data_IF_791149394365
#
_entry.id   IF_791149394365
#
_cell.length_a   1.000
_cell.length_b   1.000
_cell.length_c   1.000
_cell.angle_alpha   90.00
_cell.angle_beta   90.00
_cell.angle_gamma   90.00
#
_symmetry.space_group_name_H-M   'P 1'
#
loop_
_entity.id
_entity.type
_entity.pdbx_description
1 polymer ?
#
# COMPACT_ATOMS: atom_id res chain seq x y z
N UNK A 1 -14.35 -11.09 -20.78
CA UNK A 1 -14.57 -11.09 -19.23
C UNK A 1 -14.56 -10.00 -18.18
N UNK A 2 -15.11 -9.54 -17.43
CA UNK A 2 -14.89 -8.07 -17.45
C UNK A 2 -14.96 -8.18 -15.85
N UNK A 3 -13.82 -7.41 -14.98
CA UNK A 3 -13.77 -7.12 -13.89
C UNK A 3 -13.67 -5.66 -13.35
N UNK A 4 -13.99 -5.58 -11.45
CA UNK A 4 -13.85 -4.46 -11.78
C UNK A 4 -12.40 -4.22 -10.02
N UNK A 5 -11.55 -3.19 -10.95
CA UNK A 5 -10.72 -2.62 -9.65
C UNK A 5 -11.06 -1.53 -9.30
N UNK A 6 -10.33 -1.28 -8.01
CA UNK A 6 -10.38 -0.46 -6.53
C UNK A 6 -9.17 0.13 -6.21
N UNK A 7 -9.16 1.55 -6.31
CA UNK A 7 -8.05 2.51 -6.00
C UNK A 7 -8.32 3.15 -4.81
N UNK A 8 -8.03 2.85 -3.54
CA UNK A 8 -7.86 3.34 -2.33
C UNK A 8 -7.05 4.63 -2.25
N UNK A 9 -6.67 5.68 -2.95
CA UNK A 9 -5.84 6.56 -2.63
C UNK A 9 -6.00 7.28 -1.77
N UNK A 10 -5.00 8.01 -1.02
CA UNK A 10 -4.95 9.34 -0.36
C UNK A 10 -6.03 10.16 -0.19
N UNK A 11 -6.17 10.74 -1.43
CA UNK A 11 -7.07 12.02 -1.77
C UNK A 11 -8.24 11.30 -2.35
N UNK A 12 -8.15 10.50 -3.23
CA UNK A 12 -9.44 9.98 -4.04
C UNK A 12 -9.65 8.32 -4.10
N UNK A 13 -11.01 7.63 -4.06
CA UNK A 13 -11.13 6.59 -4.48
C UNK A 13 -11.47 6.18 -5.95
N UNK A 14 -10.76 5.98 -6.34
CA UNK A 14 -11.08 5.27 -7.88
C UNK A 14 -11.58 3.69 -8.22
N UNK A 15 -12.69 3.53 -8.92
CA UNK A 15 -13.01 2.44 -9.55
C UNK A 15 -13.01 2.39 -11.12
N UNK A 16 -13.02 1.41 -11.48
CA UNK A 16 -12.66 0.99 -12.95
C UNK A 16 -13.40 -0.39 -13.19
N UNK A 17 -14.60 -0.38 -14.22
CA UNK A 17 -14.43 -1.56 -14.84
C UNK A 17 -13.89 -1.90 -16.27
N UNK A 18 -13.22 -3.14 -16.32
CA UNK A 18 -12.26 -3.43 -17.33
C UNK A 18 -13.07 -4.34 -18.46
N UNK A 19 -12.77 -4.52 -19.48
CA UNK A 19 -13.16 -6.05 -19.95
C UNK A 19 -12.37 -6.58 -20.83
N UNK A 20 -11.84 -7.65 -20.72
CA UNK A 20 -10.51 -8.60 -21.25
C UNK A 20 -11.29 -9.64 -22.30
N UNK A 21 -11.24 -9.24 -23.44
CA UNK A 21 -11.57 -9.94 -25.20
C UNK A 21 -10.90 -11.48 -25.04
N UNK A 22 -11.08 -12.03 -25.76
CA UNK A 22 -10.58 -13.72 -26.21
C UNK A 22 -8.81 -13.52 -26.67
N UNK A 23 -8.54 -12.91 -27.01
CA UNK A 23 -6.81 -11.97 -27.21
C UNK A 23 -6.47 -11.62 -26.29
N UNK A 24 -6.94 -11.31 -24.96
CA UNK A 24 -6.95 -10.94 -23.50
C UNK A 24 -5.95 -9.02 -23.87
N UNK A 25 -6.85 -8.55 -24.81
CA UNK A 25 -7.02 -7.10 -24.43
C UNK A 25 -7.56 -6.54 -24.02
N UNK A 26 -7.13 -5.68 -23.14
CA UNK A 26 -8.17 -4.50 -21.64
C UNK A 26 -8.74 -3.41 -22.16
N UNK A 27 -9.99 -3.05 -21.91
CA UNK A 27 -10.56 -2.09 -22.58
C UNK A 27 -11.09 -1.73 -21.17
N UNK A 28 -10.68 -0.66 -20.84
CA UNK A 28 -11.65 0.43 -19.40
C UNK A 28 -12.89 0.76 -20.25
N UNK A 29 -14.01 0.27 -19.68
CA UNK A 29 -15.33 0.15 -20.07
C UNK A 29 -16.15 1.49 -19.03
N UNK A 30 -15.73 1.73 -17.91
CA UNK A 30 -16.10 2.85 -17.11
C UNK A 30 -15.40 2.79 -16.17
N UNK A 31 -15.15 4.19 -15.65
CA UNK A 31 -14.16 5.10 -14.18
C UNK A 31 -15.00 5.73 -13.70
N UNK A 32 -14.82 5.79 -12.88
CA UNK A 32 -15.14 6.65 -11.58
C UNK A 32 -14.60 7.28 -10.48
N UNK A 33 -14.64 8.56 -9.91
CA UNK A 33 -13.49 8.83 -9.00
C UNK A 33 -14.27 9.92 -7.79
N UNK A 34 -14.48 9.17 -6.68
CA UNK A 34 -14.94 10.52 -5.86
C UNK A 34 -13.61 10.60 -4.60
N UNK A 35 -13.56 12.19 -4.06
CA UNK A 35 -13.06 12.35 -2.98
C UNK A 35 -13.08 11.33 -1.93
N UNK A 36 -11.80 11.43 -1.66
CA UNK A 36 -11.58 10.45 -0.31
C UNK A 36 -12.26 11.51 0.79
N UNK A 37 -11.49 12.09 1.32
CA UNK A 37 -12.14 13.48 2.70
C UNK A 37 -12.29 12.88 3.91
N UNK A 38 -11.00 11.92 4.19
CA UNK A 38 -11.44 11.20 5.31
C UNK A 38 -10.48 11.56 6.38
N UNK A 39 -9.71 12.43 6.20
CA UNK A 39 -8.50 13.11 6.58
C UNK A 39 -9.11 13.50 8.08
N UNK A 40 -8.38 13.46 9.48
CA UNK A 40 -9.02 13.78 10.68
C UNK A 40 -8.04 15.34 11.06
N UNK A 41 -8.46 15.96 11.01
CA UNK A 41 -7.85 17.24 11.96
C UNK A 41 -7.66 17.14 13.01
N UNK A 42 -6.30 16.87 13.21
CA UNK A 42 -5.45 16.83 14.65
C UNK A 42 -4.49 18.05 14.66
N UNK A 43 -3.90 18.53 16.52
CA UNK A 43 -2.91 19.81 16.41
C UNK A 43 -1.84 19.23 16.20
N UNK A 44 -1.36 17.96 15.62
CA UNK A 44 -0.16 17.53 15.61
C UNK A 44 -0.08 17.96 13.86
N UNK A 45 1.09 18.75 13.55
CA UNK A 45 1.21 18.97 12.16
C UNK A 45 1.59 17.91 11.40
N UNK A 46 2.26 16.68 11.90
CA UNK A 46 2.99 15.57 11.80
C UNK A 46 1.92 14.52 11.49
N UNK A 47 0.95 14.16 12.42
CA UNK A 47 0.16 13.44 12.24
C UNK A 47 -0.99 13.62 10.86
N UNK A 48 -0.89 12.45 9.79
CA UNK A 48 -1.42 12.54 8.81
C UNK A 48 -2.27 10.98 9.25
N UNK A 49 -3.66 11.38 9.80
CA UNK A 49 -4.67 10.37 9.49
C UNK A 49 -5.90 10.55 9.01
N UNK A 50 -6.14 9.31 8.94
CA UNK A 50 -7.58 9.37 8.33
C UNK A 50 -8.77 7.93 8.84
N UNK A 51 -10.23 9.08 8.87
CA UNK A 51 -10.57 8.04 9.25
C UNK A 51 -11.22 6.43 8.80
N UNK A 52 -10.96 5.39 8.78
CA UNK A 52 -11.01 4.12 8.24
C UNK A 52 -11.64 3.69 7.46
N UNK A 53 -13.10 3.78 8.68
CA UNK A 53 -14.15 3.22 8.03
C UNK A 53 -14.79 4.23 7.11
N UNK A 54 -14.87 5.28 6.91
CA UNK A 54 -15.46 6.11 6.50
C UNK A 54 -14.69 5.83 4.60
N UNK A 55 -13.39 5.46 5.04
CA UNK A 55 -12.78 4.98 3.79
C UNK A 55 -13.89 3.89 3.21
N UNK A 56 -13.67 2.78 4.08
CA UNK A 56 -14.61 1.51 3.81
C UNK A 56 -15.95 1.46 2.83
N UNK A 57 -16.48 2.35 3.92
CA UNK A 57 -18.30 2.83 3.25
C UNK A 57 -17.69 3.47 1.74
N UNK A 58 -17.16 4.39 1.40
CA UNK A 58 -17.15 5.07 0.19
C UNK A 58 -16.93 4.21 -1.11
N UNK A 59 -15.68 3.52 -0.56
CA UNK A 59 -15.14 2.35 -1.58
C UNK A 59 -16.06 1.34 -1.70
N UNK A 60 -17.15 0.92 -0.62
CA UNK A 60 -18.15 -0.41 -0.73
C UNK A 60 -19.07 0.42 -2.06
N UNK A 61 -19.28 1.43 -1.74
CA UNK A 61 -20.11 2.24 -2.45
C UNK A 61 -20.07 2.61 -4.05
N UNK A 62 -18.67 2.63 -4.24
CA UNK A 62 -18.05 2.17 -5.30
C UNK A 62 -18.11 0.65 -6.18
N UNK A 63 -18.08 0.36 -5.17
CA UNK A 63 -17.97 -1.46 -5.72
C UNK A 63 -19.38 -1.85 -5.77
N UNK A 64 -19.99 -1.68 -4.62
CA UNK A 64 -21.90 -1.77 -5.36
C UNK A 64 -22.28 -1.35 -6.31
N UNK A 65 -21.66 0.13 -6.42
CA UNK A 65 -22.66 0.50 -8.09
C UNK A 65 -22.19 -0.07 -9.09
N UNK A 66 -20.62 -0.46 -9.32
CA UNK A 66 -20.54 -1.42 -10.56
C UNK A 66 -20.50 -2.76 -10.59
N UNK A 67 -21.25 -3.55 -9.31
CA UNK A 67 -21.67 -4.82 -9.20
C UNK A 67 -23.32 -4.24 -9.91
N UNK A 68 -23.79 -3.64 -9.44
CA UNK A 68 -24.82 -3.43 -9.58
C UNK A 68 -25.45 -2.86 -11.14
N UNK A 69 -25.01 -2.69 -11.76
CA UNK A 69 -24.31 -2.17 -13.16
C UNK A 69 -23.30 -2.90 -13.88
N UNK A 70 -22.43 -4.02 -13.15
CA UNK A 70 -21.88 -4.76 -14.53
C UNK A 70 -22.23 -6.34 -13.65
N UNK A 71 -23.30 -7.04 -13.36
CA UNK A 71 -23.49 -8.11 -12.48
C UNK A 71 -22.91 -9.06 -13.11
N UNK A 72 -22.46 -9.39 -14.07
CA UNK A 72 -21.51 -10.52 -14.86
C UNK A 72 -20.08 -10.03 -14.96
N UNK A 73 -19.75 -9.13 -13.97
CA UNK A 73 -18.22 -9.35 -13.52
C UNK A 73 -17.73 -10.48 -13.11
N UNK A 74 -16.78 -10.89 -13.54
CA UNK A 74 -15.86 -12.19 -12.57
C UNK A 74 -15.07 -11.70 -12.01
N UNK A 75 -14.27 -10.95 -11.10
CA UNK A 75 -13.32 -10.85 -10.52
C UNK A 75 -13.66 -9.13 -10.01
N UNK A 76 -13.37 -8.80 -8.16
CA UNK A 76 -12.93 -7.79 -7.77
C UNK A 76 -11.11 -7.28 -7.24
N UNK A 77 -10.57 -6.40 -7.95
CA UNK A 77 -9.45 -6.33 -7.77
C UNK A 77 -8.96 -5.28 -6.97
N UNK A 78 -7.95 -5.07 -5.95
CA UNK A 78 -7.93 -3.96 -4.94
C UNK A 78 -6.48 -3.34 -4.85
N UNK A 79 -5.96 -2.41 -4.99
CA UNK A 79 -5.17 -1.19 -4.88
C UNK A 79 -5.67 -0.22 -4.09
N UNK A 80 -4.63 0.10 -3.20
CA UNK A 80 -4.49 1.87 -2.70
C UNK A 80 -3.10 2.34 -2.75
N UNK A 81 -3.16 2.88 -1.57
CA UNK A 81 -1.87 3.86 -0.57
C UNK A 81 -1.31 2.53 0.12
N UNK A 82 0.21 2.69 -0.13
CA UNK A 82 1.15 1.82 0.57
C UNK A 82 1.06 2.03 1.90
N UNK A 83 2.08 1.57 2.90
CA UNK A 83 3.04 1.83 3.69
C UNK A 83 2.19 2.01 4.96
N UNK A 84 1.18 2.86 5.09
CA UNK A 84 -0.21 2.76 5.98
C UNK A 84 -0.58 1.96 6.49
N UNK A 85 -0.73 1.72 7.78
CA UNK A 85 -1.76 0.97 8.70
C UNK A 85 -2.77 0.78 9.67
N UNK A 86 -3.48 0.14 9.20
CA UNK A 86 -5.02 0.29 10.19
C UNK A 86 -4.77 -0.97 11.39
N UNK A 87 -4.80 -0.61 12.85
CA UNK A 87 -5.26 -1.59 13.80
C UNK A 87 -6.11 -2.25 13.62
N UNK A 88 -6.45 -4.13 13.60
CA UNK A 88 -7.64 -4.94 14.08
C UNK A 88 -7.35 -5.45 15.31
N UNK A 89 -8.97 -5.66 15.56
CA UNK A 89 -8.93 -6.73 16.92
C UNK A 89 -9.11 -7.63 16.41
N UNK A 90 -9.15 -8.92 17.47
CA UNK A 90 -9.46 -10.31 16.96
C UNK A 90 -10.45 -10.71 16.09
N UNK A 91 -11.78 -10.03 15.94
CA UNK A 91 -12.73 -10.37 15.12
C UNK A 91 -12.32 -9.44 13.48
N UNK A 92 -11.71 -8.73 13.74
CA UNK A 92 -11.14 -8.27 12.21
C UNK A 92 -11.84 -6.75 11.76
N UNK A 93 -12.00 -6.12 13.14
CA UNK A 93 -12.72 -4.53 13.02
C UNK A 93 -11.39 -4.00 13.41
N UNK A 94 -11.43 -2.78 12.81
CA UNK A 94 -10.93 -1.75 13.06
C UNK A 94 -10.81 -0.67 14.47
N UNK A 95 -9.85 -0.71 15.01
CA UNK A 95 -9.84 -0.13 16.25
C UNK A 95 -8.77 0.79 16.40
N UNK A 96 -8.48 1.63 15.54
CA UNK A 96 -7.53 2.87 15.01
C UNK A 96 -8.25 3.94 13.76
N UNK A 97 -7.46 5.15 13.92
CA UNK A 97 -7.83 5.68 12.14
C UNK A 97 -6.80 4.83 11.73
N UNK A 98 -6.88 5.13 10.40
CA UNK A 98 -5.39 4.57 9.27
C UNK A 98 -4.41 6.04 9.97
N UNK A 99 -3.10 5.35 10.17
CA UNK A 99 -2.03 6.00 10.03
C UNK A 99 -1.65 5.98 8.46
N UNK A 100 -1.46 7.32 7.77
CA UNK A 100 -0.95 6.89 6.38
C UNK A 100 0.79 6.96 6.19
N UNK A 101 0.87 6.91 4.90
CA UNK A 101 2.55 7.16 4.77
C UNK A 101 2.79 8.37 4.62
N UNK A 102 1.76 9.30 4.67
CA UNK A 102 2.31 10.79 5.03
C UNK A 102 2.95 11.01 6.28
N UNK A 103 2.45 10.20 6.97
CA UNK A 103 2.26 10.20 9.04
C UNK A 103 4.02 10.89 9.61
N UNK A 104 4.18 11.85 9.77
CA UNK A 104 5.84 11.97 10.24
C UNK A 104 5.70 11.51 11.81
N UNK A 105 5.40 10.34 12.32
CA UNK A 105 5.81 10.70 13.84
C UNK A 105 7.03 9.76 13.95
N UNK A 106 7.33 9.09 13.31
CA UNK A 106 8.84 8.07 13.27
C UNK A 106 10.03 9.59 13.56
N UNK A 107 9.49 10.82 13.08
CA UNK A 107 11.16 11.48 12.46
C UNK A 107 10.84 12.28 14.19
N UNK A 108 9.64 12.65 15.00
CA UNK A 108 9.74 12.93 15.96
C UNK A 108 11.26 13.03 17.08
N UNK A 109 11.61 13.67 17.41
CA UNK A 109 12.60 13.61 18.55
C UNK A 109 12.41 12.84 19.62
N UNK A 110 12.71 12.40 20.60
CA UNK A 110 12.10 12.25 22.10
C UNK A 110 12.98 13.27 22.92
N UNK A 111 12.40 14.18 23.54
CA UNK A 111 12.90 14.94 24.69
C UNK A 111 13.84 14.90 25.67
N UNK A 112 13.99 13.23 25.74
CA UNK A 112 15.32 12.70 26.39
C UNK A 112 16.29 12.89 26.05
N UNK A 113 16.28 12.07 24.78
CA UNK A 113 17.58 11.49 23.82
C UNK A 113 17.94 12.57 22.44
N UNK A 114 17.12 13.67 22.26
CA UNK A 114 17.09 14.26 21.38
C UNK A 114 17.46 13.49 19.98
N UNK A 115 16.57 12.15 19.87
CA UNK A 115 16.82 11.31 18.80
C UNK A 115 15.25 11.11 18.08
N UNK A 116 15.63 10.82 17.02
CA UNK A 116 14.23 10.45 16.35
C UNK A 116 14.00 8.90 16.06
N UNK A 117 12.91 8.55 16.27
CA UNK A 117 12.91 7.04 16.29
C UNK A 117 13.33 5.78 15.37
N UNK A 118 13.10 7.00 14.04
CA UNK A 118 14.38 6.70 12.68
C UNK A 118 15.69 6.77 12.85
N UNK A 119 16.18 7.33 13.87
CA UNK A 119 17.18 7.72 14.01
C UNK A 119 18.39 6.46 15.30
N UNK A 120 17.21 6.39 15.87
CA UNK A 120 17.20 5.14 16.89
C UNK A 120 17.16 3.45 16.38
N UNK A 121 17.12 3.74 15.39
CA UNK A 121 17.16 2.38 14.51
C UNK A 121 17.75 2.21 13.85
N UNK A 122 18.60 3.09 12.84
CA UNK A 122 19.56 3.15 11.93
C UNK A 122 20.53 2.73 12.87
N UNK A 123 20.98 3.68 13.78
CA UNK A 123 22.56 3.70 14.58
C UNK A 123 22.10 1.90 15.21
N UNK A 124 21.16 1.51 15.75
CA UNK A 124 20.76 0.35 16.52
C UNK A 124 20.94 -1.34 15.14
N UNK A 125 20.12 -0.55 14.35
CA UNK A 125 19.90 -1.74 12.74
C UNK A 125 20.47 -1.31 11.63
N UNK A 126 21.44 -0.41 11.71
CA UNK A 126 21.60 -0.09 10.11
C UNK A 126 20.84 -0.12 9.30
N UNK A 127 19.58 -0.09 9.83
CA UNK A 127 18.20 0.01 8.63
C UNK A 127 17.96 1.12 8.65
N UNK A 128 17.63 1.40 7.26
CA UNK A 128 17.01 2.71 6.79
C UNK A 128 15.57 2.64 6.75
N UNK A 129 14.64 3.50 6.90
CA UNK A 129 12.93 3.55 7.07
C UNK A 129 12.80 4.39 6.74
N UNK A 130 11.46 4.78 6.26
CA UNK A 130 10.86 5.90 6.24
C UNK A 130 9.79 6.00 7.20
N UNK A 131 9.38 7.57 7.50
CA UNK A 131 8.38 7.46 8.77
C UNK A 131 7.25 7.35 8.66
N UNK A 132 6.80 7.19 7.75
CA UNK A 132 5.47 6.68 6.79
C UNK A 132 5.38 5.11 6.92
N UNK A 133 6.32 4.48 7.20
CA UNK A 133 6.24 2.38 6.98
C UNK A 133 5.37 2.26 8.40
N UNK A 134 4.52 1.15 7.82
CA UNK A 134 3.59 0.94 9.11
C UNK A 134 4.41 0.29 10.12
N UNK A 135 5.38 -0.40 10.48
CA UNK A 135 6.13 -1.09 11.04
C UNK A 135 6.48 0.05 12.15
N UNK A 136 7.43 0.94 11.14
CA UNK A 136 7.93 2.57 12.35
C UNK A 136 6.79 3.11 12.84
N UNK A 137 5.45 3.39 12.14
CA UNK A 137 4.53 3.79 12.35
C UNK A 137 3.82 3.15 14.18
N UNK A 138 4.15 1.33 13.92
CA UNK A 138 3.89 0.79 15.18
C UNK A 138 4.71 1.00 16.02
N UNK A 139 6.36 0.75 15.91
CA UNK A 139 6.99 0.94 17.10
C UNK A 139 6.98 2.82 17.75
N UNK A 140 6.86 3.36 17.31
CA UNK A 140 6.65 4.75 17.67
C UNK A 140 4.98 4.48 18.42
N UNK A 141 4.19 3.94 18.55
CA UNK A 141 2.84 3.93 19.00
C UNK A 141 3.55 2.57 20.31
N UNK A 142 3.61 1.73 19.74
CA UNK A 142 4.71 1.01 20.85
C UNK A 142 5.02 1.79 22.57
N UNK A 143 6.38 2.29 21.83
CA UNK A 143 7.01 3.35 22.63
C UNK A 143 6.19 4.19 23.60
N UNK A 144 5.01 4.90 23.06
CA UNK A 144 4.75 5.99 23.60
C UNK A 144 2.95 5.80 24.09
N UNK A 145 3.07 4.28 24.21
CA UNK A 145 1.55 3.63 24.32
C UNK A 145 0.61 3.92 24.10
N UNK A 146 0.76 4.52 22.52
CA UNK A 146 -0.43 4.76 21.95
C UNK A 146 -1.16 3.19 20.88
N UNK A 147 -0.40 2.26 21.19
CA UNK A 147 -1.16 1.01 20.51
C UNK A 147 -2.46 0.93 21.24
N UNK A 148 -3.85 0.36 20.62
CA UNK A 148 -5.06 0.73 20.89
C UNK A 148 -5.20 -0.62 22.00
N UNK A 149 -5.22 -1.15 23.00
CA UNK A 149 -5.34 -2.30 23.94
C UNK A 149 -6.37 -3.67 23.63
N UNK A 150 -7.23 -3.35 22.26
CA UNK A 150 -7.76 -4.08 21.69
C UNK A 150 -7.16 -4.63 20.54
N UNK A 151 -5.88 -3.81 19.90
CA UNK A 151 -5.40 -4.47 18.82
C UNK A 151 -4.92 -6.04 18.56
N UNK A 152 -4.87 -6.47 17.60
CA UNK A 152 -4.38 -8.07 17.42
C UNK A 152 -3.19 -7.78 16.63
N UNK A 153 -3.75 -7.50 15.49
CA UNK A 153 -2.71 -7.18 14.22
C UNK A 153 -3.06 -5.71 13.37
N UNK A 154 -2.41 -5.73 12.76
CA UNK A 154 -2.80 -4.68 11.32
C UNK A 154 -2.68 -4.76 9.98
N UNK A 155 -2.93 -3.99 9.40
CA UNK A 155 -2.86 -4.10 7.69
C UNK A 155 -2.97 -3.21 6.99
N UNK A 156 -2.76 -2.90 5.71
CA UNK A 156 -3.17 -1.87 4.67
C UNK A 156 -4.98 -1.10 4.91
N UNK A 157 -4.97 -0.05 4.24
CA UNK A 157 -6.59 0.04 4.01
C UNK A 157 -7.40 -0.70 3.43
N UNK A 158 -6.51 -1.16 1.80
CA UNK A 158 -6.95 -1.73 0.81
C UNK A 158 -7.21 -2.84 1.42
N UNK A 159 -6.41 -3.83 2.01
CA UNK A 159 -6.49 -4.83 2.52
C UNK A 159 -7.31 -5.41 3.34
N UNK A 160 -7.55 -4.03 4.48
CA UNK A 160 -8.82 -3.97 5.38
C UNK A 160 -10.40 -3.92 4.43
N UNK A 161 -10.28 -3.22 3.35
CA UNK A 161 -11.53 -3.22 2.76
C UNK A 161 -11.73 -4.59 2.22
N UNK A 162 -10.78 -5.39 1.49
CA UNK A 162 -11.15 -6.95 1.51
C UNK A 162 -11.25 -8.13 2.11
N UNK A 163 -10.97 -7.36 3.55
CA UNK A 163 -11.58 -7.89 4.84
C UNK A 163 -13.07 -7.83 4.83
N UNK A 164 -13.32 -6.79 4.62
CA UNK A 164 -14.94 -5.98 4.89
C UNK A 164 -15.58 -6.99 3.71
N UNK A 165 -15.06 -7.04 2.55
CA UNK A 165 -16.21 -7.34 1.46
C UNK A 165 -15.98 -8.64 2.00
N UNK A 166 -15.08 -9.73 2.18
CA UNK A 166 -15.53 -11.02 2.06
C UNK A 166 -15.62 -11.36 3.58
N UNK A 167 -15.51 -10.92 4.69
CA UNK A 167 -15.91 -11.33 5.76
C UNK A 167 -15.08 -12.01 6.81
N UNK A 168 -13.93 -11.57 6.76
CA UNK A 168 -12.61 -12.02 7.17
C UNK A 168 -12.20 -11.51 8.21
N UNK A 169 -11.73 -12.49 9.36
CA UNK A 169 -11.30 -12.09 10.40
C UNK A 169 -9.87 -11.56 10.66
N UNK A 170 -9.29 -11.98 9.80
CA UNK A 170 -7.71 -11.81 9.54
C UNK A 170 -7.12 -11.31 8.45
N UNK A 171 -5.89 -9.98 8.16
CA UNK A 171 -5.47 -10.03 7.03
C UNK A 171 -4.43 -10.92 6.46
N UNK A 172 -4.99 -11.50 4.85
CA UNK A 172 -4.00 -11.53 4.43
C UNK A 172 -3.38 -10.98 3.04
N UNK A 173 -2.08 -10.53 3.41
CA UNK A 173 -1.52 -9.51 2.89
C UNK A 173 -0.65 -10.16 1.96
N UNK A 174 -0.85 -9.15 0.22
CA UNK A 174 0.33 -9.63 -0.62
C UNK A 174 1.20 -9.11 0.04
N UNK A 175 2.72 -9.54 -0.80
CA UNK A 175 4.36 -9.28 -0.51
C UNK A 175 4.24 -7.59 -0.76
N UNK A 176 3.90 -7.15 -1.81
CA UNK A 176 4.14 -5.96 -2.48
C UNK A 176 3.83 -4.61 -1.35
N UNK A 177 2.61 -5.12 -0.42
CA UNK A 177 2.18 -4.86 0.14
C UNK A 177 2.94 -4.33 1.91
N UNK A 178 3.08 -5.76 1.92
CA UNK A 178 3.80 -6.48 3.29
C UNK A 178 5.28 -5.73 3.39
N UNK A 179 6.27 -5.68 2.03
CA UNK A 179 7.52 -5.49 2.43
C UNK A 179 7.25 -3.55 2.50
N UNK A 180 5.51 -3.04 2.12
CA UNK A 180 5.90 -1.55 2.29
C UNK A 180 6.00 -1.31 3.82
N UNK A 181 5.65 -2.80 4.50
CA UNK A 181 5.87 -1.99 6.06
C UNK A 181 7.06 -1.57 7.04
N UNK A 182 7.81 -1.97 5.88
CA UNK A 182 9.34 -2.09 6.47
C UNK A 182 9.55 -3.05 7.07
N UNK A 183 10.99 -3.42 7.64
CA UNK A 183 11.93 -4.33 7.90
C UNK A 183 11.46 -5.69 7.43
N UNK A 184 11.24 -5.85 6.03
CA UNK A 184 10.97 -7.13 5.27
C UNK A 184 12.03 -7.16 3.96
N UNK A 185 12.09 -8.52 4.40
CA UNK A 185 13.38 -9.21 3.71
C UNK A 185 12.85 -9.22 1.75
N UNK A 186 13.20 -8.30 1.30
CA UNK A 186 12.37 -8.50 -0.20
C UNK A 186 12.19 -9.79 -0.99
N UNK A 187 13.88 -10.36 -0.62
CA UNK A 187 14.28 -11.43 -1.75
C UNK A 187 14.07 -12.92 -1.11
N UNK A 188 13.81 -13.43 0.35
CA UNK A 188 12.83 -14.09 1.23
C UNK A 188 11.97 -13.96 1.32
N UNK A 189 11.11 -13.12 0.98
CA UNK A 189 9.63 -12.57 1.08
C UNK A 189 8.98 -12.69 2.53
N UNK A 190 9.77 -12.28 3.56
CA UNK A 190 9.51 -12.25 5.05
C UNK A 190 9.64 -11.45 5.93
N UNK A 191 9.15 -10.79 6.78
CA UNK A 191 9.11 -10.09 7.84
C UNK A 191 10.71 -10.25 8.71
N UNK A 192 11.58 -9.34 8.72
CA UNK A 192 12.75 -9.67 9.42
C UNK A 192 12.69 -9.58 11.06
N UNK A 193 12.38 -11.02 11.18
CA UNK A 193 11.94 -11.20 12.36
C UNK A 193 13.21 -10.87 13.69
N UNK A 194 14.08 -11.58 13.45
CA UNK A 194 15.63 -11.03 14.15
C UNK A 194 15.94 -9.53 14.15
N UNK A 195 15.56 -8.36 13.57
CA UNK A 195 15.37 -7.35 14.02
C UNK A 195 14.36 -6.69 14.65
N UNK A 196 13.49 -7.50 14.16
CA UNK A 196 11.62 -6.98 15.19
C UNK A 196 12.29 -7.79 16.48
N UNK A 197 12.68 -8.97 17.01
CA UNK A 197 12.98 -9.08 18.00
C UNK A 197 14.07 -8.50 19.04
N UNK A 198 15.08 -7.95 18.34
CA UNK A 198 16.18 -7.28 18.78
C UNK A 198 15.14 -5.64 19.42
N UNK A 199 14.52 -4.78 18.60
CA UNK A 199 13.91 -4.09 19.04
C UNK A 199 12.49 -4.37 19.72
N UNK A 200 12.50 -5.35 19.99
CA UNK A 200 11.19 -6.06 21.28
C UNK A 200 9.83 -5.23 20.70
N UNK A 201 9.23 -5.91 19.28
CA UNK A 201 8.52 -5.54 19.04
C UNK A 201 7.30 -6.87 19.19
N UNK A 202 7.03 -6.85 20.75
CA UNK A 202 6.60 -8.27 20.94
C UNK A 202 4.97 -8.33 20.90
N UNK A 203 4.35 -7.16 20.88
CA UNK A 203 3.18 -6.81 21.37
C UNK A 203 1.57 -7.22 20.32
N UNK A 204 2.35 -7.34 19.08
CA UNK A 204 1.58 -7.29 18.17
C UNK A 204 1.87 -8.56 16.71
N UNK A 205 0.56 -9.05 16.78
CA UNK A 205 0.59 -10.27 15.39
C UNK A 205 0.97 -9.75 13.85
N UNK A 206 1.80 -9.99 13.61
CA UNK A 206 2.51 -9.59 11.96
C UNK A 206 0.68 -10.22 11.18
N UNK A 207 0.65 -9.48 10.09
CA UNK A 207 -0.50 -10.00 9.10
C UNK A 207 0.34 -11.29 8.42
N UNK A 208 -0.63 -12.28 7.88
CA UNK A 208 -0.32 -13.24 7.18
C UNK A 208 0.22 -12.92 5.82
N UNK A 209 0.80 -13.36 5.30
CA UNK A 209 1.55 -13.13 3.57
C UNK A 209 1.16 -14.46 2.86
N UNK A 210 0.77 -13.63 1.34
CA UNK A 210 0.66 -14.24 -0.08
C UNK A 210 1.71 -13.81 -0.84
N UNK A 211 2.23 -14.65 -1.78
CA UNK A 211 2.78 -14.23 -2.89
C UNK A 211 2.41 -14.20 -4.24
N UNK A 212 1.29 -14.93 -4.36
CA UNK A 212 0.76 -15.05 -5.46
C UNK A 212 -1.08 -14.55 -5.35
N UNK A 213 -1.69 -13.87 -6.35
CA UNK A 213 -3.13 -13.40 -6.40
C UNK A 213 -3.93 -14.65 -5.95
N UNK A 214 -4.05 -14.38 -4.76
CA UNK A 214 -5.49 -15.52 -4.09
C UNK A 214 -6.69 -14.71 -3.32
N UNK A 215 -7.64 -15.39 -4.16
CA UNK A 215 -8.75 -15.19 -3.96
C UNK A 215 -9.49 -15.20 -1.91
N UNK A 216 -9.65 -14.01 -1.35
CA UNK A 216 -9.73 -13.34 -0.15
C UNK A 216 -11.31 -14.29 -0.17
N UNK A 217 -12.34 -14.01 -0.41
CA UNK A 217 -13.32 -14.36 -0.62
C UNK A 217 -14.61 -14.59 -1.37
N UNK A 218 -15.81 -14.02 -1.31
CA UNK A 218 -16.77 -13.87 -2.23
C UNK A 218 -17.17 -12.53 -1.61
N UNK A 219 -18.08 -11.67 -2.78
CA UNK A 219 -18.70 -10.77 -2.50
C UNK A 219 -19.74 -10.50 -3.32
N UNK A 220 -21.04 -10.32 -3.31
CA UNK A 220 -22.34 -10.72 -3.64
C UNK A 220 -21.98 -12.06 -4.82
N UNK A 221 -21.66 -12.71 -4.80
CA UNK A 221 -21.41 -14.00 -6.00
C UNK A 221 -19.78 -13.60 -6.50
N UNK A 222 -19.28 -12.26 -6.50
CA UNK A 222 -17.62 -12.25 -7.60
C UNK A 222 -16.66 -12.55 -6.46
N UNK A 223 -15.85 -12.87 -6.97
CA UNK A 223 -14.16 -13.48 -5.75
C UNK A 223 -13.57 -12.07 -5.48
N UNK A 224 -13.41 -11.51 -4.76
CA UNK A 224 -12.26 -10.69 -4.52
C UNK A 224 -10.86 -11.25 -4.48
N UNK A 225 -9.94 -10.93 -4.86
CA UNK A 225 -8.55 -11.16 -4.60
C UNK A 225 -7.64 -9.98 -3.66
N UNK A 226 -6.44 -10.77 -3.11
CA UNK A 226 -5.98 -9.82 -1.98
C UNK A 226 -5.27 -8.92 -2.95
N UNK A 227 -5.24 -8.04 -2.30
CA UNK A 227 -4.95 -6.40 -2.56
C UNK A 227 -3.20 -6.35 -2.93
N UNK A 228 -2.80 -5.56 -4.23
CA UNK A 228 -1.62 -4.71 -4.04
C UNK A 228 -1.29 -3.81 -4.44
N UNK A 229 0.14 -3.67 -3.98
CA UNK A 229 0.40 -1.87 -4.11
C UNK A 229 -0.09 -1.20 -5.34
N UNK A 230 0.22 -0.09 -4.85
CA UNK A 230 -0.45 0.86 -5.98
C UNK A 230 0.50 1.13 -7.02
N UNK A 231 1.71 1.02 -6.61
CA UNK A 231 3.13 0.78 -7.67
C UNK A 231 3.19 -0.21 -8.34
N UNK A 232 2.63 -1.48 -8.41
CA UNK A 232 2.56 -2.66 -8.70
C UNK A 232 1.66 -3.13 -10.13
N UNK A 233 0.30 -1.79 -9.11
CA UNK A 233 -1.35 -1.85 -9.65
C UNK A 233 -0.68 -0.78 -11.39
N UNK A 234 -0.28 -0.36 -10.90
CA UNK A 234 0.15 0.92 -12.11
C UNK A 234 0.79 0.34 -12.87
N UNK A 235 2.23 -0.07 -12.53
CA UNK A 235 2.83 -1.12 -13.50
C UNK A 235 2.74 -1.63 -13.97
N UNK A 236 1.50 -2.93 -13.83
CA UNK A 236 0.71 -3.89 -14.56
C UNK A 236 -0.64 -3.27 -15.33
N UNK A 237 -0.66 -2.23 -14.82
CA UNK A 237 -1.93 -1.71 -15.81
C UNK A 237 -1.70 -0.88 -16.99
N UNK A 238 -0.32 -0.36 -17.20
CA UNK A 238 0.06 0.39 -17.74
C UNK A 238 1.12 -0.30 -18.98
N UNK A 239 1.84 -1.48 -18.38
CA UNK A 239 3.04 -1.89 -19.19
C UNK A 239 2.73 -3.58 -19.29
N UNK A 240 2.02 -4.04 -18.58
CA UNK A 240 1.50 -5.61 -18.39
C UNK A 240 2.65 -6.73 -17.25
N UNK A 241 2.99 -7.89 -17.58
CA UNK A 241 3.60 -8.44 -16.70
C UNK A 241 4.74 -8.77 -17.49
N UNK A 242 5.04 -8.82 -18.34
CA UNK A 242 6.04 -9.21 -19.31
C UNK A 242 7.69 -8.42 -19.00
N UNK A 243 8.67 -9.30 -18.79
CA UNK A 243 10.08 -9.47 -18.41
C UNK A 243 11.05 -7.91 -19.35
N UNK A 244 11.60 -7.45 -18.44
CA UNK A 244 12.38 -6.39 -19.30
C UNK A 244 11.36 -5.08 -19.63
N UNK A 245 10.34 -4.96 -19.70
CA UNK A 245 9.35 -4.33 -19.76
C UNK A 245 10.08 -2.85 -19.04
N UNK A 246 10.24 -1.57 -19.49
CA UNK A 246 10.21 -0.35 -18.98
C UNK A 246 8.57 0.58 -18.81
N UNK A 247 8.66 1.15 -17.68
CA UNK A 247 7.87 1.86 -17.78
C UNK A 247 8.60 3.45 -16.79
N UNK A 248 8.66 4.47 -18.03
CA UNK A 248 8.61 5.63 -17.48
C UNK A 248 7.35 7.04 -17.02
N UNK A 249 7.27 6.94 -16.27
CA UNK A 249 6.30 7.60 -15.72
C UNK A 249 7.01 9.41 -15.16
N UNK A 250 6.65 9.78 -15.82
CA UNK A 250 6.64 12.03 -15.46
C UNK A 250 5.61 12.30 -15.25
N UNK A 251 5.66 13.02 -13.83
CA UNK A 251 5.07 13.74 -13.16
C UNK A 251 5.55 15.50 -12.79
N UNK A 252 5.46 15.84 -11.69
CA UNK A 252 6.24 16.41 -10.91
C UNK A 252 7.82 16.23 -10.78
N UNK A 253 7.49 14.41 -9.99
CA UNK A 253 9.26 14.17 -10.06
C UNK A 253 8.73 12.77 -11.39
N UNK A 254 9.90 12.69 -11.47
CA UNK A 254 9.74 11.10 -12.38
C UNK A 254 10.67 9.92 -11.88
N UNK A 255 9.80 9.40 -12.57
CA UNK A 255 9.65 7.31 -11.86
C UNK A 255 10.36 6.34 -13.16
N UNK A 256 10.94 6.03 -12.57
CA UNK A 256 11.62 5.01 -13.84
C UNK A 256 11.55 3.37 -13.29
N UNK A 257 10.58 2.36 -14.05
CA UNK A 257 10.44 0.90 -13.24
C UNK A 257 10.37 0.07 -14.43
N UNK A 258 10.99 -0.98 -13.81
CA UNK A 258 11.41 -2.42 -14.67
C UNK A 258 10.98 -3.45 -13.91
N UNK A 259 10.20 -4.54 -14.68
CA UNK A 259 10.21 -5.66 -14.48
C UNK A 259 11.07 -6.63 -14.31
N UNK A 260 11.45 -7.10 -13.50
CA UNK A 260 12.63 -8.26 -13.84
C UNK A 260 12.26 -9.86 -12.74
N UNK A 261 12.93 -11.03 -13.05
CA UNK A 261 12.89 -11.72 -12.55
C UNK A 261 13.95 -12.20 -11.82
N UNK A 262 14.90 -11.37 -11.58
CA UNK A 262 16.04 -11.23 -11.08
C UNK A 262 15.93 -10.10 -9.62
N UNK A 263 16.24 -10.32 -8.57
CA UNK A 263 16.68 -9.69 -7.70
C UNK A 263 18.20 -8.69 -7.29
N UNK A 264 17.80 -7.48 -7.39
CA UNK A 264 18.93 -6.28 -7.24
C UNK A 264 18.95 -5.67 -6.28
N UNK A 265 19.61 -5.12 -5.57
CA UNK A 265 20.20 -4.20 -4.89
C UNK A 265 21.04 -3.27 -5.09
N UNK A 266 20.98 -1.63 -5.58
CA UNK A 266 22.20 -0.59 -6.07
C UNK A 266 21.72 0.31 -5.61
N UNK A 267 22.29 1.24 -5.35
CA UNK A 267 22.37 2.77 -4.66
C UNK A 267 21.47 3.19 -5.93
N UNK A 268 20.11 4.20 -5.53
CA UNK A 268 19.12 4.45 -6.36
C UNK A 268 18.20 3.53 -6.59
N UNK A 269 18.58 2.39 -6.99
CA UNK A 269 17.00 1.48 -7.26
C UNK A 269 16.62 0.63 -5.90
N UNK A 270 15.19 1.13 -5.76
CA UNK A 270 14.79 -0.27 -4.79
C UNK A 270 14.11 -1.11 -5.78
N UNK A 271 14.20 -2.21 -5.05
CA UNK A 271 13.59 -3.86 -5.70
C UNK A 271 12.14 -3.84 -4.93
N UNK A 272 11.12 -4.11 -5.37
CA UNK A 272 10.00 -4.06 -4.89
C UNK A 272 9.56 -5.18 -5.25
N UNK A 273 9.27 -6.38 -4.12
CA UNK A 273 8.03 -7.44 -5.24
C UNK A 273 7.00 -7.61 -5.86
N UNK A 274 6.45 -8.08 -7.04
CA UNK A 274 5.62 -7.97 -8.01
C UNK A 274 5.09 -9.80 -7.75
N UNK A 275 4.23 -9.69 -8.81
CA UNK A 275 3.52 -10.96 -8.84
C UNK A 275 4.01 -11.93 -9.81
N UNK A 276 3.65 -13.12 -9.41
CA UNK A 276 4.41 -14.26 -9.97
C UNK A 276 5.69 -14.46 -9.69
N UNK A 277 6.02 -14.11 -8.50
CA UNK A 277 7.90 -14.20 -8.34
C UNK A 277 8.50 -12.81 -8.70
N UNK A 278 8.36 -12.19 -9.05
CA UNK A 278 8.92 -11.40 -10.03
C UNK A 278 9.64 -9.74 -8.88
N UNK A 279 10.06 -9.14 -9.70
CA UNK A 279 10.53 -7.88 -8.85
C UNK A 279 10.11 -6.72 -9.79
N UNK A 280 9.66 -5.34 -9.44
CA UNK A 280 9.75 -4.49 -9.96
C UNK A 280 11.28 -3.29 -9.17
N UNK A 281 11.91 -3.21 -10.13
CA UNK A 281 13.10 -1.80 -9.95
C UNK A 281 12.22 -0.60 -10.21
N UNK A 282 12.55 0.07 -9.23
CA UNK A 282 12.09 1.37 -8.84
C UNK A 282 13.33 2.59 -9.00
N UNK A 283 13.77 3.16 -9.77
CA UNK A 283 14.45 4.55 -9.58
C UNK A 283 13.50 5.59 -10.02
N UNK A 284 13.71 6.85 -8.39
CA UNK A 284 12.89 8.07 -8.40
C UNK A 284 13.73 8.98 -8.49
N UNK A 285 13.42 10.02 -9.24
CA UNK A 285 13.73 11.04 -9.07
C UNK A 285 12.82 12.46 -8.42
N UNK A 286 13.16 13.14 -7.69
CA UNK A 286 12.76 14.39 -7.02
C UNK A 286 12.43 15.67 -8.57
N UNK A 287 12.60 15.22 -9.26
CA UNK A 287 12.78 16.22 -10.15
C UNK A 287 12.66 15.47 -11.70
N UNK A 288 11.21 15.54 -12.40
CA UNK A 288 10.88 15.37 -13.99
C UNK A 288 10.03 15.92 -14.37
N UNK A 289 9.02 16.08 -14.39
CA UNK A 289 8.29 17.30 -15.36
C UNK A 289 8.58 18.81 -15.26
N UNK A 290 8.89 19.02 -13.83
CA UNK A 290 9.46 20.46 -13.04
C UNK A 290 10.69 20.58 -13.83
N UNK A 291 11.36 20.10 -14.36
CA UNK A 291 12.78 20.17 -14.67
C UNK A 291 12.64 20.04 -16.30
N UNK A 292 11.84 19.63 -16.66
CA UNK A 292 11.44 19.78 -18.28
C UNK A 292 11.06 20.98 -18.42
N UNK A 293 9.72 21.45 -17.88
CA UNK A 293 9.08 23.03 -17.46
C UNK A 293 10.13 23.72 -17.78
N UNK A 294 10.90 23.98 -16.89
CA UNK A 294 12.46 25.14 -16.43
C UNK A 294 13.02 24.90 -17.46
N UNK A 295 13.77 23.49 -18.09
CA UNK A 295 14.77 23.60 -19.21
C UNK A 295 13.73 24.63 -20.67
N UNK A 296 12.40 24.00 -20.59
CA UNK A 296 11.45 24.37 -21.92
C UNK A 296 11.48 26.30 -21.57
N UNK A 297 11.33 26.82 -20.87
CA UNK A 297 11.47 28.25 -20.50
C UNK A 297 12.57 28.58 -20.24
N UNK A 298 14.09 28.16 -20.09
CA UNK A 298 15.17 28.49 -20.25
C UNK A 298 15.86 28.80 -21.53
N UNK A 299 15.26 27.26 -22.64
CA UNK A 299 15.72 27.46 -24.18
C UNK A 299 14.94 28.30 -25.18
N UNK A 300 13.51 28.50 -24.60
CA UNK A 300 12.90 29.44 -25.76
C UNK A 300 11.62 28.27 -26.32
#
# INVERSE_FOLDING_TARGET
>A
MKAIGIDIGTTTISGVVVEVDERRHSTVIEAKTIQNGSFIRTSNEWERIQDAEKIIQKAKVVVDEFIDKYPDAHNIGLTGQMHGIVYLNAEGRSVSPLYTWQDGRGNICDDKTGKSLLKEIEEKCQYKAASGYGLITHLYNEKHHLVPIEANTFCTIMDYLGMCLTKRTHPLVHVSNAASFGFFDVQKKCFETDWLNKIRMDTIRLPEICEDMEVLGMYKDIPVTVAIGDNQASFLGAAGSENNTLLVNMGTGGQISVLTDQYFETEGIEARPFLGGKYLLVGASLCGGKAYAFMKEATG
#
